data_IF_220340824552
#
_entry.id   IF_220340824552
#
_cell.length_a   1.000
_cell.length_b   1.000
_cell.length_c   1.000
_cell.angle_alpha   90.00
_cell.angle_beta   90.00
_cell.angle_gamma   90.00
#
_symmetry.space_group_name_H-M   'P 1'
#
loop_
_entity.id
_entity.type
_entity.pdbx_description
1 polymer ?
#
# COMPACT_ATOMS: atom_id res chain seq x y z
N UNK A 1 11.03 8.97 -2.81
CA UNK A 1 10.70 9.07 -1.56
C UNK A 1 10.21 7.62 -0.24
N UNK A 2 10.51 7.85 0.73
CA UNK A 2 10.46 6.97 1.68
C UNK A 2 9.26 6.54 2.00
N UNK A 3 8.46 5.38 2.12
CA UNK A 3 7.68 4.99 2.97
C UNK A 3 7.35 3.48 3.91
N UNK A 4 6.85 3.57 4.78
CA UNK A 4 6.96 2.14 5.67
C UNK A 4 5.49 1.38 5.47
N UNK A 5 6.48 0.20 4.73
CA UNK A 5 5.14 -1.11 4.82
C UNK A 5 5.35 -2.00 5.33
N UNK A 6 4.44 -2.09 6.25
CA UNK A 6 4.43 -3.43 6.94
C UNK A 6 5.82 -3.34 8.56
N UNK A 7 5.98 -2.08 8.58
CA UNK A 7 6.93 -2.15 9.57
C UNK A 7 8.26 -2.07 8.83
N UNK A 8 8.77 -2.01 7.62
CA UNK A 8 9.95 -1.58 7.01
C UNK A 8 9.61 -0.71 5.94
N UNK A 9 11.06 -0.10 5.96
CA UNK A 9 11.25 1.30 5.24
C UNK A 9 11.88 0.67 3.59
N UNK A 10 10.89 1.39 3.15
CA UNK A 10 10.52 1.30 1.60
C UNK A 10 10.77 2.49 0.78
N UNK A 11 12.00 2.53 -0.42
CA UNK A 11 11.93 3.80 -1.23
C UNK A 11 11.01 3.45 -2.58
N UNK A 12 10.60 4.26 -2.86
CA UNK A 12 9.46 4.08 -4.30
C UNK A 12 9.98 5.56 -4.43
N UNK A 13 9.31 5.81 -6.03
CA UNK A 13 9.26 6.97 -6.96
C UNK A 13 8.23 7.92 -6.35
N UNK A 14 8.67 9.11 -6.32
CA UNK A 14 8.13 10.15 -6.05
C UNK A 14 6.54 10.27 -6.66
N UNK A 15 4.98 10.16 -6.39
CA UNK A 15 4.24 10.63 -7.39
C UNK A 15 3.84 9.35 -6.99
N UNK A 16 4.56 8.12 -6.28
CA UNK A 16 3.81 6.77 -6.01
C UNK A 16 2.46 6.78 -5.52
N UNK A 17 1.21 6.18 -6.03
CA UNK A 17 0.20 5.92 -5.61
C UNK A 17 0.01 4.56 -5.03
N UNK A 18 -1.27 4.27 -4.16
CA UNK A 18 -0.73 2.74 -3.41
C UNK A 18 -0.93 1.99 -4.90
N UNK A 19 -1.76 1.73 -5.73
CA UNK A 19 -1.08 1.26 -6.74
C UNK A 19 -0.38 0.90 -8.00
N UNK A 20 0.67 1.94 -7.40
CA UNK A 20 2.42 1.74 -8.21
C UNK A 20 2.97 0.75 -7.14
N UNK A 21 2.93 1.46 -5.89
CA UNK A 21 3.58 0.61 -4.77
C UNK A 21 3.38 -1.00 -4.31
N UNK A 22 2.15 -1.36 -4.48
CA UNK A 22 1.84 -2.60 -4.66
C UNK A 22 2.29 -3.35 -5.86
N UNK A 23 2.20 -2.71 -7.21
CA UNK A 23 2.49 -3.23 -8.38
C UNK A 23 4.22 -3.50 -8.01
N UNK A 24 5.08 -2.44 -7.83
CA UNK A 24 6.54 -2.22 -7.60
C UNK A 24 7.16 -3.30 -6.49
N UNK A 25 6.13 -4.11 -5.36
CA UNK A 25 6.76 -4.65 -4.30
C UNK A 25 6.18 -6.09 -4.63
N UNK A 26 5.46 -6.24 -5.74
CA UNK A 26 4.84 -8.04 -6.13
C UNK A 26 3.65 -8.31 -5.23
N UNK A 27 3.07 -7.18 -4.99
CA UNK A 27 1.73 -7.81 -4.18
C UNK A 27 0.80 -7.87 -5.29
N UNK A 28 0.08 -8.67 -4.93
CA UNK A 28 -1.32 -9.36 -6.03
C UNK A 28 -2.13 -8.13 -6.17
N UNK A 29 -2.88 -7.74 -6.92
CA UNK A 29 -3.92 -7.07 -6.95
C UNK A 29 -5.48 -7.46 -6.23
N UNK A 30 -5.30 -8.50 -5.91
CA UNK A 30 -6.87 -8.99 -5.38
C UNK A 30 -6.68 -9.63 -4.33
N UNK A 31 -7.27 -9.63 -3.48
CA UNK A 31 -7.19 -10.40 -2.16
C UNK A 31 -6.70 -9.47 -1.04
N UNK A 32 -6.56 -8.25 -1.09
CA UNK A 32 -5.71 -7.73 -0.08
C UNK A 32 -6.63 -6.38 0.27
N UNK A 33 -5.94 -5.99 1.50
CA UNK A 33 -6.70 -4.71 2.13
C UNK A 33 -5.27 -3.79 2.33
N UNK A 34 -5.79 -2.42 1.96
CA UNK A 34 -4.63 -1.56 2.59
C UNK A 34 -4.93 -0.60 3.48
N UNK A 35 -4.28 -0.14 4.69
CA UNK A 35 -4.48 1.06 5.51
C UNK A 35 -3.34 1.60 5.11
N UNK A 36 -3.80 3.06 5.48
CA UNK A 36 -2.91 3.71 5.28
C UNK A 36 -3.09 5.12 6.21
N UNK A 37 -2.00 5.44 7.02
CA UNK A 37 -1.76 6.14 8.28
C UNK A 37 -2.61 5.96 9.10
N UNK A 38 -2.80 4.46 9.04
CA UNK A 38 -3.79 3.50 10.31
C UNK A 38 -5.47 3.86 9.52
N UNK A 39 -5.58 4.48 8.97
CA UNK A 39 -7.10 4.27 8.11
C UNK A 39 -7.28 3.19 6.74
N UNK A 40 -8.39 2.75 7.43
CA UNK A 40 -8.19 1.97 5.75
C UNK A 40 -8.58 2.60 4.75
N UNK A 41 -7.76 2.36 3.60
CA UNK A 41 -7.89 3.20 2.02
C UNK A 41 -8.82 2.27 1.19
N UNK A 42 -10.36 2.54 1.20
CA UNK A 42 -10.81 1.98 -0.21
C UNK A 42 -10.13 1.64 -1.52
N UNK A 43 -10.20 0.71 -2.00
CA UNK A 43 -9.44 0.54 -3.62
C UNK A 43 -9.86 1.70 -4.44
N UNK A 44 -11.32 2.51 -4.73
CA UNK A 44 -11.45 3.76 -5.28
C UNK A 44 -10.14 4.40 -5.23
N UNK A 45 -9.76 4.67 -4.15
CA UNK A 45 -8.54 5.80 -3.42
C UNK A 45 -6.90 5.35 -4.00
N UNK A 46 -7.23 3.77 -4.27
CA UNK A 46 -5.43 3.34 -4.43
C UNK A 46 -4.72 4.29 -5.15
N UNK A 47 -5.49 5.14 -6.20
CA UNK A 47 -4.93 5.97 -7.00
C UNK A 47 -4.51 7.13 -6.43
N UNK A 48 -4.23 7.69 -5.22
CA UNK A 48 -4.07 8.84 -4.78
C UNK A 48 -2.58 8.53 -4.12
N UNK A 49 -1.86 9.82 -4.96
CA UNK A 49 -0.46 9.47 -4.27
C UNK A 49 0.12 9.52 -2.98
N UNK A 50 0.95 8.90 -2.49
CA UNK A 50 1.56 8.49 -0.96
C UNK A 50 2.08 9.92 -0.53
N UNK A 51 2.01 10.30 0.61
CA UNK A 51 2.92 11.26 1.08
C UNK A 51 4.23 10.53 1.52
N UNK A 52 5.25 11.47 1.43
CA UNK A 52 6.53 10.81 2.43
C UNK A 52 6.35 10.73 3.84
N UNK A 53 7.01 9.65 4.04
CA UNK A 53 6.92 8.78 5.21
C UNK A 53 5.65 8.10 5.69
N UNK A 54 4.64 7.99 4.99
CA UNK A 54 3.41 6.85 4.81
C UNK A 54 3.61 5.83 5.68
N UNK A 55 2.78 5.55 6.45
CA UNK A 55 2.68 4.62 7.09
C UNK A 55 2.18 3.65 6.37
N UNK A 56 2.13 2.13 5.29
CA UNK A 56 1.49 1.46 5.16
C UNK A 56 1.30 0.13 5.18
N UNK A 57 0.22 -0.41 5.81
CA UNK A 57 -0.26 -1.97 5.98
C UNK A 57 -1.02 -2.68 5.04
N UNK A 58 -0.14 -3.80 4.36
CA UNK A 58 -0.53 -4.86 3.35
C UNK A 58 -1.27 -5.92 4.25
N UNK A 59 -2.99 -5.94 4.05
CA UNK A 59 -3.41 -7.83 4.49
C UNK A 59 -3.75 -8.24 3.56
N UNK A 60 -3.29 -9.42 3.48
CA UNK A 60 -3.58 -10.34 2.70
C UNK A 60 -4.72 -11.03 2.98
N UNK A 61 -6.22 -11.02 2.60
CA UNK A 61 -7.01 -11.69 2.92
C UNK A 61 -6.87 -13.17 3.12
N UNK A 62 -7.48 -14.06 3.98
CA UNK A 62 -7.16 -15.34 3.76
C UNK A 62 -8.79 -15.91 3.50
N UNK A 63 -8.55 -16.28 2.19
CA UNK A 63 -10.13 -16.75 1.46
C UNK A 63 -9.83 -18.61 2.37
N UNK A 64 -10.80 -18.63 3.39
CA UNK A 64 -10.96 -19.66 4.48
C UNK A 64 -11.72 -20.38 3.36
N UNK A 65 -11.96 -20.73 2.56
CA UNK A 65 -12.30 -22.25 1.42
C UNK A 65 -11.52 -22.25 0.43
#
# INVERSE_FOLDING_TARGET
MLVIVNGEDVQIDENATVTTMLDTLGFPDKGIAVALNWSVLPRSEWDTVLPDGAKVEVVTAVQGG
#
